data_IF_949139881342
#
_entry.id   IF_949139881342
#
_cell.length_a   1.000
_cell.length_b   1.000
_cell.length_c   1.000
_cell.angle_alpha   90.00
_cell.angle_beta   90.00
_cell.angle_gamma   90.00
#
_symmetry.space_group_name_H-M   'P 1'
#
loop_
_entity.id
_entity.type
_entity.pdbx_description
1 polymer ?
#
# COMPACT_ATOMS: atom_id res chain seq x y z
N UNK A 1 -5.27 -11.04 -10.28
CA UNK A 1 -5.73 -9.64 -9.88
C UNK A 1 -6.60 -8.82 -10.95
N UNK A 2 -7.47 -8.42 -11.34
CA UNK A 2 -8.20 -7.37 -12.84
C UNK A 2 -7.73 -6.06 -12.34
N UNK A 3 -8.37 -5.57 -13.12
CA UNK A 3 -7.46 -3.82 -13.39
C UNK A 3 -8.51 -3.22 -12.52
N UNK A 4 -9.33 -3.29 -11.49
CA UNK A 4 -10.31 -2.85 -10.51
C UNK A 4 -10.10 -2.97 -9.24
N UNK A 5 -9.33 -4.28 -8.82
CA UNK A 5 -9.16 -5.17 -7.80
C UNK A 5 -7.77 -4.91 -7.06
N UNK A 6 -7.84 -5.55 -6.04
CA UNK A 6 -6.91 -5.18 -4.98
C UNK A 6 -7.20 -5.97 -3.45
N UNK A 7 -6.02 -6.19 -2.85
CA UNK A 7 -5.82 -6.81 -1.57
C UNK A 7 -5.38 -5.43 -0.50
N UNK A 8 -6.19 -5.57 0.65
CA UNK A 8 -6.23 -4.31 1.57
C UNK A 8 -5.92 -4.98 2.87
N UNK A 9 -4.65 -4.82 3.70
CA UNK A 9 -4.27 -5.16 4.92
C UNK A 9 -4.16 -4.51 5.82
N UNK A 10 -4.86 -4.59 6.81
CA UNK A 10 -4.91 -3.41 7.91
C UNK A 10 -4.35 -4.61 8.65
N UNK A 11 -3.90 -3.35 9.74
CA UNK A 11 -2.83 -4.28 11.17
C UNK A 11 -4.11 -3.05 12.15
N UNK A 12 -3.12 -3.40 12.90
CA UNK A 12 -4.15 -3.04 14.43
C UNK A 12 -3.37 -2.48 15.32
N UNK A 13 -2.43 -1.51 15.13
CA UNK A 13 -1.81 -0.35 14.78
C UNK A 13 -1.16 0.29 14.02
N UNK A 14 -0.85 1.68 13.92
CA UNK A 14 0.52 2.12 12.89
C UNK A 14 2.14 1.39 13.51
N UNK A 15 2.50 0.93 12.54
CA UNK A 15 3.65 0.68 12.84
C UNK A 15 4.45 0.08 11.87
N UNK A 16 6.13 0.01 11.61
CA UNK A 16 6.66 -0.15 10.56
C UNK A 16 6.18 -1.64 10.05
N UNK A 17 5.93 -1.60 8.71
CA UNK A 17 5.44 -2.88 7.79
C UNK A 17 6.31 -3.18 6.90
N UNK A 18 6.59 -4.46 6.79
CA UNK A 18 7.74 -4.86 5.52
C UNK A 18 7.05 -6.25 4.69
N UNK A 19 7.14 -5.90 3.74
CA UNK A 19 6.58 -6.78 2.58
C UNK A 19 7.54 -7.65 1.64
N UNK A 20 7.38 -8.84 1.00
CA UNK A 20 7.90 -9.63 0.15
C UNK A 20 7.12 -9.71 -0.83
N UNK A 21 7.79 -10.32 -2.13
CA UNK A 21 7.02 -11.16 -3.28
C UNK A 21 7.26 -12.62 -3.35
N UNK A 22 7.40 -13.02 -2.04
CA UNK A 22 7.70 -14.97 -2.18
C UNK A 22 6.48 -15.19 -2.57
N UNK A 23 6.53 -16.29 -3.30
CA UNK A 23 5.12 -17.00 -3.82
C UNK A 23 4.15 -15.85 -5.26
N UNK A 24 4.70 -15.12 -5.04
CA UNK A 24 3.43 -13.79 -5.79
C UNK A 24 3.99 -13.73 -7.47
N UNK A 25 3.04 -14.35 -8.11
CA UNK A 25 3.05 -14.69 -9.48
C UNK A 25 2.87 -13.52 -10.57
N UNK A 26 2.40 -12.25 -9.87
CA UNK A 26 2.30 -11.19 -10.75
C UNK A 26 2.89 -10.24 -10.02
N UNK A 27 3.06 -9.08 -10.64
CA UNK A 27 3.70 -7.84 -10.38
C UNK A 27 2.45 -6.93 -9.65
N UNK A 28 2.57 -6.27 -8.84
CA UNK A 28 2.27 -5.24 -7.81
C UNK A 28 2.48 -3.76 -8.15
N UNK A 29 1.26 -2.93 -7.16
CA UNK A 29 2.16 -1.91 -7.03
C UNK A 29 1.56 -2.34 -5.44
N UNK A 30 2.87 -1.30 -4.59
CA UNK A 30 2.21 -2.01 -3.19
C UNK A 30 2.34 -0.52 -2.29
N UNK A 31 0.91 -0.18 -2.33
CA UNK A 31 1.11 1.38 -1.30
C UNK A 31 1.02 1.55 -0.09
N UNK A 32 1.41 2.06 0.75
CA UNK A 32 1.58 1.96 1.98
C UNK A 32 0.66 3.20 2.55
N UNK A 33 -0.02 3.03 3.63
CA UNK A 33 -1.33 3.77 3.60
C UNK A 33 -0.94 4.35 5.55
N UNK A 34 -1.25 5.65 6.25
CA UNK A 34 -1.59 6.34 6.84
C UNK A 34 -2.43 5.66 7.91
N UNK A 35 -2.95 6.03 9.17
CA UNK A 35 -4.48 5.69 9.64
C UNK A 35 -5.52 6.62 9.42
N UNK A 36 -5.04 7.67 8.74
CA UNK A 36 -5.58 8.82 8.39
C UNK A 36 -6.22 8.91 7.00
N UNK A 37 -6.05 7.32 5.87
CA UNK A 37 -5.91 7.43 4.67
C UNK A 37 -4.68 7.51 4.09
N UNK A 38 -4.07 8.55 4.39
CA UNK A 38 -2.86 9.36 3.43
C UNK A 38 -1.70 8.35 2.76
N UNK A 39 -1.58 8.89 2.12
CA UNK A 39 -0.50 7.40 1.27
C UNK A 39 0.63 8.16 1.54
N UNK A 40 1.47 6.90 1.87
CA UNK A 40 2.60 7.42 2.83
C UNK A 40 3.82 7.17 1.67
N UNK A 41 3.80 6.04 0.97
CA UNK A 41 4.74 5.71 0.17
C UNK A 41 3.88 4.63 -0.67
N UNK A 42 4.58 4.91 -2.01
CA UNK A 42 4.36 3.85 -3.36
C UNK A 42 5.25 2.39 -3.81
N UNK A 43 5.32 1.62 -3.88
CA UNK A 43 6.48 0.68 -4.10
C UNK A 43 5.73 0.39 -5.60
N UNK A 44 6.19 0.59 -6.69
CA UNK A 44 5.74 0.05 -8.42
C UNK A 44 6.28 -0.79 -8.70
N UNK A 45 5.80 -1.42 -9.80
CA UNK A 45 6.65 -2.40 -10.42
C UNK A 45 7.01 -3.79 -9.50
N UNK A 46 6.87 -4.05 -9.07
CA UNK A 46 7.69 -4.79 -7.49
C UNK A 46 7.88 -6.59 -8.47
N UNK A 47 8.97 -7.17 -8.11
CA UNK A 47 9.03 -7.98 -8.67
C UNK A 47 8.73 -9.96 -8.56
N UNK A 48 7.86 -10.05 -9.32
CA UNK A 48 7.51 -11.76 -8.83
C UNK A 48 8.39 -12.24 -8.67
N UNK A 49 8.32 -13.50 -7.51
CA UNK A 49 8.80 -14.29 -6.56
C UNK A 49 10.17 -13.71 -5.62
N UNK A 50 10.42 -12.32 -5.92
CA UNK A 50 11.58 -11.80 -5.50
C UNK A 50 11.54 -11.87 -3.43
N UNK A 51 12.81 -12.34 -2.89
CA UNK A 51 12.88 -12.24 -1.26
C UNK A 51 12.89 -10.73 -0.90
N UNK A 52 13.48 -9.83 -1.45
CA UNK A 52 13.79 -8.87 -1.09
C UNK A 52 12.43 -8.15 -0.47
N UNK A 53 13.19 -7.08 0.50
CA UNK A 53 12.14 -6.41 1.52
C UNK A 53 12.14 -5.27 1.29
N UNK A 54 10.36 -5.30 1.22
CA UNK A 54 9.96 -3.95 0.84
C UNK A 54 9.16 -3.19 2.24
N UNK A 55 10.75 -2.45 2.93
CA UNK A 55 9.88 -1.96 3.69
C UNK A 55 8.95 0.00 3.42
N UNK A 56 7.80 -0.36 4.13
CA UNK A 56 7.33 1.05 4.40
C UNK A 56 8.05 1.94 4.71
N UNK A 57 8.85 2.46 5.61
CA UNK A 57 10.16 3.54 5.91
C UNK A 57 9.39 4.15 6.96
N UNK A 58 8.25 4.22 7.83
CA UNK A 58 7.63 4.62 8.64
C UNK A 58 6.41 4.05 9.37
N UNK A 59 5.92 4.21 10.23
CA UNK A 59 4.57 3.52 10.91
C UNK A 59 3.94 4.17 10.32
N UNK A 60 2.60 2.74 9.68
CA UNK A 60 1.37 2.99 8.99
C UNK A 60 0.73 2.14 8.76
N UNK A 61 -0.59 2.41 8.73
CA UNK A 61 -1.96 0.95 9.17
C UNK A 61 -2.49 0.87 8.19
N UNK A 62 -1.25 0.55 7.48
CA UNK A 62 -2.17 -0.19 5.73
C UNK A 62 -1.15 -0.32 4.65
N UNK A 63 -1.69 -1.65 4.16
CA UNK A 63 -0.85 -1.99 2.04
C UNK A 63 -2.23 -2.22 1.82
N UNK A 64 -2.76 -1.30 0.56
CA UNK A 64 -2.99 -1.62 -0.54
C UNK A 64 -2.10 -2.23 -2.03
N UNK A 65 -1.96 -3.71 -2.37
CA UNK A 65 -1.54 -4.18 -3.26
C UNK A 65 -2.62 -4.27 -4.46
N UNK A 66 -2.66 -3.55 -5.61
CA UNK A 66 -2.96 -3.48 -7.20
C UNK A 66 -2.03 -3.89 -7.79
N UNK A 67 -2.72 -4.18 -8.92
CA UNK A 67 -2.21 -5.02 -10.39
C UNK A 67 -0.78 -3.40 -10.43
N UNK A 68 0.28 -3.90 -10.84
CA UNK A 68 1.58 -3.29 -11.18
C UNK A 68 1.23 -2.16 -12.69
N UNK A 69 1.23 -1.04 -12.41
CA UNK A 69 1.34 0.16 -13.09
C UNK A 69 -0.34 0.87 -12.73
N UNK A 70 -0.85 0.02 -11.77
CA UNK A 70 -1.52 0.99 -11.46
C UNK A 70 -2.17 2.17 -10.85
N UNK A 71 -0.75 2.51 -10.06
CA UNK A 71 -0.04 3.66 -9.48
C UNK A 71 -0.09 4.92 -10.68
N UNK A 72 0.54 4.82 -11.43
CA UNK A 72 1.20 5.42 -12.80
C UNK A 72 -0.37 5.74 -13.72
N UNK A 73 -1.40 4.81 -13.43
CA UNK A 73 -2.85 4.99 -14.58
C UNK A 73 -3.44 5.93 -14.39
N UNK A 74 -3.22 6.33 -12.53
CA UNK A 74 -4.59 6.97 -11.79
C UNK A 74 -3.68 8.11 -11.57
N UNK A 75 -2.25 8.55 -11.81
CA UNK A 75 -1.75 9.52 -11.07
C UNK A 75 -1.58 9.67 -9.50
N UNK A 76 -1.69 8.03 -8.73
CA UNK A 76 -1.18 8.29 -7.46
C UNK A 76 0.03 8.34 -6.79
N UNK A 77 -0.46 9.49 -5.55
CA UNK A 77 1.27 10.02 -5.36
C UNK A 77 0.84 10.03 -3.89
N UNK A 78 2.15 9.85 -3.18
CA UNK A 78 2.14 10.39 -1.85
C UNK A 78 1.44 11.76 -1.68
N UNK A 79 0.97 11.87 -0.22
CA UNK A 79 0.08 12.80 0.35
C UNK A 79 -1.42 12.69 -0.65
N UNK A 80 -1.55 11.91 -1.46
CA UNK A 80 -3.08 11.66 -2.14
C UNK A 80 -3.70 10.65 -0.96
N UNK A 81 -5.00 10.52 -0.93
CA UNK A 81 -5.88 9.84 0.17
C UNK A 81 -6.55 8.70 -0.33
N UNK A 82 -6.79 7.97 0.15
CA UNK A 82 -7.49 6.47 0.32
C UNK A 82 -8.61 6.48 1.32
N UNK A 83 -10.14 6.24 0.56
CA UNK A 83 -11.30 6.63 0.96
C UNK A 83 -11.67 4.93 1.25
N UNK A 84 -11.84 4.67 2.73
CA UNK A 84 -11.96 3.72 3.24
C UNK A 84 -12.70 3.97 4.41
N UNK A 85 -13.76 2.81 5.69
CA UNK A 85 -14.24 2.80 6.49
C UNK A 85 -13.87 2.92 7.94
N UNK A 86 -12.16 2.20 7.46
CA UNK A 86 -11.53 1.73 8.68
C UNK A 86 -10.22 2.98 8.73
N UNK A 87 -10.22 3.82 8.05
CA UNK A 87 -9.94 5.42 8.03
C UNK A 87 -10.55 6.12 8.72
N UNK A 88 -10.06 7.15 10.08
CA UNK A 88 -10.42 7.96 10.47
C UNK A 88 -9.43 8.97 10.34
N UNK A 89 -10.05 10.75 9.47
CA UNK A 89 -9.37 11.41 10.21
C UNK A 89 -8.66 11.56 11.26
N UNK A 90 -7.18 11.32 11.12
CA UNK A 90 -6.86 11.98 12.71
C UNK A 90 -7.65 13.27 12.99
N UNK A 91 -8.36 12.93 14.24
CA UNK A 91 -8.90 14.34 15.04
C UNK A 91 -8.13 14.29 15.79
N UNK A 92 -6.47 15.33 15.38
CA UNK A 92 -5.78 16.26 16.57
C UNK A 92 -6.71 16.99 17.21
N UNK A 93 -6.04 16.90 18.40
CA UNK A 93 -6.79 17.39 20.06
C UNK A 93 -6.30 18.71 19.34
#
# INVERSE_FOLDING_TARGET
>A
LGPREGMLFFYDKEQPISMWMRNTYIPLDMVFIRADGTVYRIETDTEPFSERIIASGAPVLSVLEVRAGTAREIALKPGDRIEHRRFHASTKP
#
